data_IF_983243121039
#
_entry.id   IF_983243121039
#
_cell.length_a   1.000
_cell.length_b   1.000
_cell.length_c   1.000
_cell.angle_alpha   90.00
_cell.angle_beta   90.00
_cell.angle_gamma   90.00
#
_symmetry.space_group_name_H-M   'P 1'
#
loop_
_entity.id
_entity.type
_entity.pdbx_description
1 polymer ?
#
# COMPACT_ATOMS: atom_id res chain seq x y z
N UNK A 1 21.95 25.88 11.49
CA UNK A 1 22.67 25.89 10.15
C UNK A 1 21.08 25.03 9.71
N UNK A 2 20.10 25.85 8.38
CA UNK A 2 18.81 25.41 7.57
C UNK A 2 19.59 23.81 7.61
N UNK A 3 18.54 22.69 7.68
CA UNK A 3 18.39 21.66 7.03
C UNK A 3 18.50 21.81 5.10
N UNK A 4 19.03 21.02 4.64
CA UNK A 4 19.06 21.59 2.83
C UNK A 4 17.55 21.86 2.41
N UNK A 5 16.77 20.96 2.45
CA UNK A 5 15.04 21.19 2.87
C UNK A 5 14.82 22.24 2.81
N UNK A 6 15.11 23.14 3.87
CA UNK A 6 14.32 24.46 4.53
C UNK A 6 15.20 25.54 3.10
N UNK A 7 16.39 25.48 2.70
CA UNK A 7 17.12 26.18 2.02
C UNK A 7 16.30 26.73 0.07
N UNK A 8 15.87 25.03 -0.07
CA UNK A 8 15.81 24.92 -1.54
C UNK A 8 14.06 25.26 -1.36
N UNK A 9 13.07 25.31 -0.64
CA UNK A 9 11.75 25.35 -0.55
C UNK A 9 11.47 27.20 -0.37
N UNK A 10 12.88 27.84 0.20
CA UNK A 10 13.09 29.30 0.39
C UNK A 10 12.90 29.62 -0.96
N UNK A 11 14.37 29.20 -1.84
CA UNK A 11 14.75 29.75 -2.87
C UNK A 11 13.20 29.65 -4.23
N UNK A 12 12.51 28.03 -3.87
CA UNK A 12 11.36 28.14 -4.67
C UNK A 12 10.36 28.91 -4.66
N UNK A 13 10.11 29.51 -3.10
CA UNK A 13 8.88 30.17 -3.24
C UNK A 13 9.22 31.85 -3.80
N UNK A 14 11.06 31.84 -3.08
CA UNK A 14 10.95 33.08 -4.15
C UNK A 14 11.13 33.61 -5.56
N UNK A 15 11.54 32.40 -6.59
CA UNK A 15 11.29 32.13 -7.65
C UNK A 15 10.25 32.24 -8.26
N UNK A 16 9.17 31.32 -7.69
CA UNK A 16 7.63 31.74 -7.82
C UNK A 16 7.12 33.19 -7.77
N UNK A 17 7.25 33.73 -6.45
CA UNK A 17 6.91 35.33 -6.19
C UNK A 17 7.53 35.92 -7.32
N UNK A 18 8.66 36.03 -8.28
CA UNK A 18 9.33 36.53 -8.89
C UNK A 18 8.52 36.06 -10.16
N UNK A 19 7.88 35.35 -10.86
CA UNK A 19 7.76 34.49 -12.13
C UNK A 19 6.07 35.03 -12.15
N UNK A 20 6.19 35.33 -13.46
CA UNK A 20 4.57 35.52 -14.04
C UNK A 20 3.88 34.38 -14.18
N UNK A 21 2.59 34.45 -13.59
CA UNK A 21 1.96 33.33 -13.49
C UNK A 21 1.29 32.55 -14.90
N UNK A 22 1.22 33.33 -16.21
CA UNK A 22 1.12 33.50 -17.55
C UNK A 22 2.53 32.75 -17.64
N UNK A 23 3.87 32.51 -17.02
CA UNK A 23 5.17 31.95 -17.88
C UNK A 23 4.73 30.25 -18.01
N UNK A 24 5.26 29.54 -19.17
CA UNK A 24 5.51 28.49 -19.68
C UNK A 24 5.70 27.15 -18.55
N UNK A 25 6.79 28.05 -17.28
CA UNK A 25 7.10 27.09 -16.51
C UNK A 25 6.72 27.43 -14.93
N UNK A 26 5.75 28.54 -14.70
CA UNK A 26 5.11 28.67 -13.84
C UNK A 26 4.31 27.09 -12.75
N UNK A 27 3.93 26.39 -13.96
CA UNK A 27 3.25 25.22 -13.40
C UNK A 27 3.82 24.26 -13.14
N UNK A 28 5.50 24.20 -13.71
CA UNK A 28 6.34 23.10 -13.33
C UNK A 28 6.87 23.83 -12.00
N UNK A 29 6.95 24.99 -11.88
CA UNK A 29 7.67 25.58 -10.28
C UNK A 29 6.76 25.08 -9.22
N UNK A 30 5.62 25.49 -9.70
CA UNK A 30 4.12 24.61 -8.29
C UNK A 30 4.67 23.36 -8.27
N UNK A 31 4.63 22.43 -9.11
CA UNK A 31 4.77 21.35 -9.41
C UNK A 31 5.83 21.22 -8.41
N UNK A 32 6.93 21.52 -8.60
CA UNK A 32 8.23 21.35 -7.47
C UNK A 32 7.92 21.89 -5.81
N UNK A 33 7.22 22.96 -5.80
CA UNK A 33 7.15 22.98 -4.77
C UNK A 33 6.27 22.37 -3.93
N UNK A 34 5.45 21.97 -4.41
CA UNK A 34 4.13 21.09 -3.99
C UNK A 34 4.60 20.12 -3.63
N UNK A 35 5.34 18.61 -4.47
CA UNK A 35 5.80 18.01 -4.30
C UNK A 35 7.05 17.99 -3.11
N UNK A 36 7.87 18.91 -2.70
CA UNK A 36 8.85 19.54 -1.89
C UNK A 36 8.29 19.47 -0.46
N UNK A 37 6.85 19.84 -0.29
CA UNK A 37 5.64 20.62 0.80
C UNK A 37 5.80 18.84 1.06
N UNK A 38 5.06 18.13 0.66
CA UNK A 38 4.73 16.64 0.68
C UNK A 38 5.99 15.87 1.22
N UNK A 39 7.03 15.81 0.74
CA UNK A 39 8.21 15.41 1.37
C UNK A 39 8.53 15.77 2.73
N UNK A 40 8.55 17.28 3.06
CA UNK A 40 8.88 17.69 4.15
C UNK A 40 7.56 17.35 5.01
N UNK A 41 6.39 17.22 4.75
CA UNK A 41 5.41 16.76 5.33
C UNK A 41 5.90 15.53 5.83
N UNK A 42 6.02 14.35 5.04
CA UNK A 42 6.38 12.71 5.22
C UNK A 42 7.28 12.80 6.02
N UNK A 43 8.32 13.74 5.87
CA UNK A 43 10.02 13.59 7.06
C UNK A 43 9.42 13.97 8.64
N UNK A 44 8.47 15.05 8.57
CA UNK A 44 8.00 14.90 10.68
C UNK A 44 7.09 14.50 10.51
N UNK A 45 5.89 13.50 9.91
CA UNK A 45 5.29 12.55 10.02
C UNK A 45 5.92 11.07 10.52
N UNK A 46 7.46 11.07 9.93
CA UNK A 46 8.47 9.94 10.18
C UNK A 46 8.80 10.39 11.94
N UNK A 47 9.54 11.63 11.75
CA UNK A 47 9.95 12.38 13.11
C UNK A 47 8.74 11.88 14.15
N UNK A 48 7.78 11.89 13.87
CA UNK A 48 6.20 12.49 14.79
C UNK A 48 6.26 10.60 15.52
N UNK A 49 6.18 9.66 14.69
CA UNK A 49 5.96 8.48 15.20
C UNK A 49 7.05 7.68 15.54
N UNK A 50 8.01 8.26 15.18
CA UNK A 50 9.46 7.56 15.89
C UNK A 50 9.50 8.44 17.22
N UNK A 51 8.71 9.66 17.32
CA UNK A 51 9.19 10.30 18.69
C UNK A 51 7.89 9.44 19.55
N UNK A 52 6.58 8.78 19.23
CA UNK A 52 5.25 8.45 19.79
C UNK A 52 5.93 6.66 20.33
N UNK A 53 6.69 6.06 19.26
CA UNK A 53 7.45 4.93 19.72
C UNK A 53 8.25 5.11 20.69
N UNK A 54 9.26 5.66 20.65
CA UNK A 54 9.66 6.22 22.00
C UNK A 54 9.07 6.44 23.43
N UNK A 55 7.61 6.54 23.24
CA UNK A 55 7.10 7.34 24.59
C UNK A 55 7.59 8.72 24.76
N UNK A 56 8.01 9.73 23.73
CA UNK A 56 7.94 10.91 24.12
C UNK A 56 6.89 11.34 24.60
N UNK A 57 6.68 12.92 25.16
CA UNK A 57 5.81 13.38 25.41
C UNK A 57 5.00 14.54 24.38
N UNK A 58 3.25 14.61 23.92
CA UNK A 58 2.41 15.39 23.45
C UNK A 58 2.69 16.44 23.03
N UNK A 59 3.77 17.63 23.41
CA UNK A 59 4.05 18.69 23.07
C UNK A 59 5.29 18.47 22.45
N UNK A 60 5.84 17.29 22.07
CA UNK A 60 7.16 17.42 21.41
C UNK A 60 6.65 16.82 20.23
N UNK A 61 5.26 16.20 19.99
CA UNK A 61 4.88 15.36 18.96
C UNK A 61 4.15 16.03 17.88
N UNK A 62 3.39 16.83 18.81
CA UNK A 62 1.97 17.49 18.06
C UNK A 62 2.21 18.88 17.34
N UNK A 63 3.59 19.55 17.79
CA UNK A 63 3.90 20.62 16.61
C UNK A 63 4.43 19.72 15.06
N UNK A 64 4.74 19.18 15.06
CA UNK A 64 5.28 18.30 14.07
C UNK A 64 3.80 17.50 13.55
N UNK A 65 3.42 16.73 14.08
CA UNK A 65 1.77 16.32 13.11
C UNK A 65 1.36 17.77 12.18
N UNK A 66 1.16 18.63 13.50
CA UNK A 66 0.70 20.48 13.03
C UNK A 66 1.42 20.98 11.82
N UNK A 67 2.83 20.56 11.22
CA UNK A 67 3.46 21.29 10.45
C UNK A 67 3.04 20.01 9.67
N UNK A 68 3.71 18.96 9.66
CA UNK A 68 2.98 18.25 8.45
C UNK A 68 1.33 18.91 7.58
N UNK A 69 0.39 18.80 8.44
CA UNK A 69 -0.62 18.77 8.54
C UNK A 69 -0.64 20.59 7.37
N UNK A 70 -0.30 21.22 7.86
CA UNK A 70 0.08 22.57 7.07
C UNK A 70 1.05 22.73 5.73
N UNK A 71 1.90 21.61 5.91
CA UNK A 71 2.33 21.56 4.35
C UNK A 71 1.76 20.69 3.52
N UNK A 72 1.00 19.66 3.85
CA UNK A 72 -0.20 18.97 2.68
C UNK A 72 -0.69 19.43 2.46
N UNK A 73 -1.68 21.00 3.50
CA UNK A 73 -2.67 21.86 3.26
C UNK A 73 -2.55 22.71 1.77
N UNK A 74 -0.98 23.18 2.01
CA UNK A 74 -0.31 24.00 1.16
C UNK A 74 0.06 23.04 -0.60
N UNK A 75 0.09 22.21 -0.25
CA UNK A 75 0.37 20.94 -1.16
C UNK A 75 -0.44 21.05 -2.29
N UNK A 76 -1.79 20.40 -1.55
CA UNK A 76 -3.06 20.52 -2.42
C UNK A 76 -3.45 21.58 -2.41
N UNK A 77 -3.06 22.65 -1.76
CA UNK A 77 -3.76 24.50 -3.08
C UNK A 77 -2.61 24.07 -4.32
N UNK A 78 -2.00 24.17 -3.73
CA UNK A 78 -0.68 24.38 -5.03
C UNK A 78 -1.15 23.24 -6.69
N UNK A 79 -1.49 22.40 -5.85
CA UNK A 79 -1.84 21.01 -7.36
C UNK A 79 -3.11 21.45 -7.88
N UNK A 80 -3.84 22.02 -6.36
CA UNK A 80 -5.20 22.42 -6.85
C UNK A 80 -5.01 23.66 -7.90
N UNK A 81 -4.34 24.48 -8.14
CA UNK A 81 -4.22 25.64 -8.80
C UNK A 81 -3.08 25.37 -10.25
N UNK A 82 -2.38 24.50 -10.08
CA UNK A 82 -2.23 23.40 -11.45
C UNK A 82 -3.27 23.07 -12.25
N UNK A 83 -4.18 22.55 -11.30
CA UNK A 83 -5.44 21.66 -12.41
C UNK A 83 -6.14 22.68 -12.64
N UNK A 84 -6.69 24.28 -12.01
CA UNK A 84 -7.60 24.26 -12.08
C UNK A 84 -7.03 26.27 -13.18
N UNK A 85 -5.83 26.46 -13.25
CA UNK A 85 -5.43 27.14 -13.42
C UNK A 85 -5.84 27.50 -15.04
N UNK A 86 -6.32 28.98 -15.61
CA UNK A 86 -6.66 29.01 -17.20
C UNK A 86 -5.33 29.15 -17.91
N UNK A 87 -4.16 29.45 -17.51
CA UNK A 87 -3.28 29.11 -18.33
C UNK A 87 -2.17 27.84 -18.36
N UNK A 88 -2.93 26.90 -17.66
CA UNK A 88 -2.23 25.31 -17.47
C UNK A 88 -2.84 24.53 -18.21
N UNK A 89 -3.79 24.71 -18.97
CA UNK A 89 -4.78 23.75 -19.40
C UNK A 89 -3.82 22.81 -20.03
N UNK A 90 -3.05 22.65 -20.95
CA UNK A 90 -1.86 21.97 -21.50
C UNK A 90 -0.23 21.26 -21.06
N UNK A 91 -0.92 21.75 -19.20
CA UNK A 91 0.64 21.41 -18.75
C UNK A 91 0.80 19.80 -18.79
N UNK A 92 1.66 19.01 -18.94
CA UNK A 92 1.93 17.74 -19.29
C UNK A 92 2.08 16.94 -18.01
N UNK A 93 2.24 17.55 -16.94
CA UNK A 93 1.78 16.65 -15.67
C UNK A 93 0.52 17.46 -14.71
N UNK A 94 -0.36 17.60 -15.38
CA UNK A 94 -1.81 17.72 -14.93
C UNK A 94 -2.15 16.14 -14.17
N UNK A 95 -1.99 15.25 -15.02
CA UNK A 95 -2.49 13.83 -14.20
C UNK A 95 -1.59 13.68 -13.31
N UNK A 96 -0.17 13.70 -13.02
CA UNK A 96 0.45 13.72 -11.78
C UNK A 96 -0.58 14.88 -10.42
N UNK A 97 -0.45 16.59 -11.04
CA UNK A 97 -1.10 16.60 -9.54
C UNK A 97 -2.61 16.45 -9.83
N UNK A 98 -3.39 16.09 -10.40
CA UNK A 98 -4.91 15.18 -10.26
C UNK A 98 -4.71 13.84 -9.23
N UNK A 99 -4.11 13.25 -9.46
CA UNK A 99 -3.57 12.38 -8.31
C UNK A 99 -3.11 12.60 -6.92
N UNK A 100 -1.56 13.31 -7.03
CA UNK A 100 -1.27 13.96 -5.54
C UNK A 100 -2.01 14.76 -4.63
N UNK A 101 -3.29 15.53 -5.28
CA UNK A 101 -4.36 15.75 -5.09
C UNK A 101 -5.44 14.96 -4.01
N UNK A 102 -5.52 13.80 -5.20
CA UNK A 102 -6.47 13.08 -4.24
C UNK A 102 -5.91 12.30 -3.33
N UNK A 103 -4.72 11.91 -3.43
CA UNK A 103 -4.15 11.16 -2.82
C UNK A 103 -3.84 11.65 -1.71
N UNK A 104 -4.15 13.32 -0.99
CA UNK A 104 -3.67 13.96 -0.04
C UNK A 104 -5.06 14.36 0.61
N UNK A 105 -6.26 14.68 -0.62
CA UNK A 105 -7.34 14.50 0.53
C UNK A 105 -7.83 12.78 0.87
N UNK A 106 -7.45 12.08 0.24
CA UNK A 106 -7.67 10.59 0.84
C UNK A 106 -6.95 10.15 1.83
N UNK A 107 -6.00 10.77 2.05
CA UNK A 107 -4.88 10.78 3.38
C UNK A 107 -5.62 11.43 4.41
N UNK A 108 -6.34 12.43 4.25
CA UNK A 108 -6.96 13.36 5.27
C UNK A 108 -8.96 12.56 5.79
N UNK A 109 -8.74 11.75 4.91
CA UNK A 109 -10.17 11.24 5.15
C UNK A 109 -11.53 11.94 4.21
N UNK A 110 -10.98 13.07 3.24
CA UNK A 110 -11.95 13.39 2.50
C UNK A 110 -12.02 13.08 1.21
N UNK A 111 -13.26 12.07 1.49
CA UNK A 111 -13.51 10.96 0.60
C UNK A 111 -14.24 11.31 -0.62
N UNK A 112 -14.79 13.05 -0.69
CA UNK A 112 -15.62 13.33 -1.25
C UNK A 112 -14.96 14.09 -2.14
N UNK A 113 -14.16 15.10 -1.69
CA UNK A 113 -12.73 15.97 -2.57
C UNK A 113 -11.97 14.87 -3.78
N UNK A 114 -11.55 13.74 -3.24
CA UNK A 114 -10.57 12.73 -3.37
C UNK A 114 -11.04 12.55 -5.04
N UNK A 115 -12.72 12.03 -4.71
CA UNK A 115 -13.42 11.92 -6.03
C UNK A 115 -13.26 12.45 -7.36
N UNK A 116 -13.64 13.86 -7.73
CA UNK A 116 -13.46 14.45 -8.95
C UNK A 116 -11.90 14.60 -9.77
N UNK A 117 -10.94 14.56 -8.26
CA UNK A 117 -9.60 14.88 -9.43
C UNK A 117 -9.11 13.30 -9.99
N UNK A 118 -9.28 12.39 -8.99
CA UNK A 118 -9.67 10.87 -10.01
C UNK A 118 -10.24 10.30 -10.61
N UNK A 119 -11.83 10.81 -11.00
CA UNK A 119 -12.28 11.11 -12.59
C UNK A 119 -11.85 11.32 -13.33
N UNK A 120 -11.19 12.74 -13.50
CA UNK A 120 -10.66 13.57 -14.11
C UNK A 120 -9.18 13.07 -14.48
N UNK A 121 -8.74 12.49 -13.44
CA UNK A 121 -7.47 11.41 -14.22
C UNK A 121 -8.08 10.18 -15.19
N UNK A 122 -8.70 9.62 -14.59
CA UNK A 122 -9.32 8.29 -15.23
C UNK A 122 -9.72 8.83 -16.97
N UNK A 123 -10.88 9.49 -16.90
CA UNK A 123 -11.33 10.11 -18.21
C UNK A 123 -10.61 10.55 -18.63
N UNK A 124 -9.75 11.99 -18.62
CA UNK A 124 -8.82 12.69 -19.46
C UNK A 124 -7.41 12.27 -19.68
N UNK A 125 -6.81 11.09 -18.98
CA UNK A 125 -5.72 10.79 -18.81
C UNK A 125 -5.22 9.13 -18.86
N UNK A 126 -6.39 8.43 -19.63
CA UNK A 126 -6.37 7.50 -18.97
C UNK A 126 -5.11 6.57 -19.63
N UNK A 127 -3.93 6.76 -20.32
CA UNK A 127 -2.63 6.00 -20.67
C UNK A 127 -1.65 6.75 -19.10
N UNK A 128 -1.88 7.94 -18.17
CA UNK A 128 -1.33 7.70 -17.10
C UNK A 128 -0.72 7.35 -16.61
N UNK A 129 0.26 6.73 -16.30
CA UNK A 129 1.21 5.90 -15.05
C UNK A 129 0.47 5.88 -13.50
N UNK A 130 -0.35 6.81 -13.45
CA UNK A 130 -1.14 7.19 -12.62
C UNK A 130 -2.42 6.46 -12.63
N UNK A 131 -2.67 5.72 -13.00
CA UNK A 131 -4.04 5.24 -13.35
C UNK A 131 -4.61 3.94 -12.22
N UNK A 132 -3.22 3.34 -12.29
CA UNK A 132 -2.90 2.13 -11.35
C UNK A 132 -3.43 2.73 -9.41
N UNK A 133 -2.80 2.99 -9.61
CA UNK A 133 -2.80 3.96 -8.26
C UNK A 133 -3.95 4.65 -7.96
N UNK A 134 -4.58 5.29 -8.94
CA UNK A 134 -5.73 6.24 -8.75
C UNK A 134 -6.89 5.01 -8.74
N UNK A 135 -6.78 4.10 -9.56
CA UNK A 135 -7.84 2.95 -8.87
C UNK A 135 -7.53 2.36 -7.66
N UNK A 136 -6.51 2.15 -7.29
CA UNK A 136 -5.81 1.88 -6.10
C UNK A 136 -6.68 2.21 -4.74
N UNK A 137 -6.70 3.95 -4.75
CA UNK A 137 -7.22 5.14 -4.07
C UNK A 137 -8.91 4.40 -3.92
N UNK A 138 -9.37 3.95 -4.92
CA UNK A 138 -11.05 4.23 -4.58
C UNK A 138 -11.10 2.41 -4.28
N UNK A 139 -10.41 1.58 -4.55
CA UNK A 139 -10.39 0.49 -4.04
C UNK A 139 -10.26 0.43 -2.38
N UNK A 140 -8.82 0.75 -1.73
CA UNK A 140 -9.04 1.05 -0.57
C UNK A 140 -10.17 1.91 0.63
N UNK A 141 -10.35 3.11 -0.29
CA UNK A 141 -11.84 3.50 -0.03
C UNK A 141 -12.66 2.40 0.35
N UNK A 142 -13.26 1.84 -0.67
CA UNK A 142 -14.45 1.18 -0.42
C UNK A 142 -14.18 -0.10 0.22
N UNK A 143 -13.24 -0.43 0.20
CA UNK A 143 -12.94 -1.59 1.09
C UNK A 143 -12.31 -0.96 2.55
N UNK A 144 -12.25 0.22 3.28
CA UNK A 144 -12.38 0.83 4.24
C UNK A 144 -13.87 1.04 4.88
N UNK A 145 -14.83 1.67 3.54
CA UNK A 145 -16.35 1.67 4.38
C UNK A 145 -17.28 0.32 4.18
N UNK A 146 -16.22 -0.99 4.20
CA UNK A 146 -16.99 -1.81 4.04
C UNK A 146 -17.70 -2.59 2.89
N UNK A 147 -17.34 -1.62 2.00
CA UNK A 147 -17.94 -2.38 0.29
C UNK A 147 -17.60 -2.55 -0.32
N UNK A 148 -17.59 -4.36 0.09
CA UNK A 148 -16.49 -5.45 -0.54
C UNK A 148 -16.54 -5.55 -1.60
N UNK A 149 -18.01 -5.13 -2.76
CA UNK A 149 -18.22 -5.35 -4.06
C UNK A 149 -17.67 -4.50 -4.80
N UNK A 150 -17.59 -2.85 -4.12
CA UNK A 150 -17.18 -1.85 -4.93
C UNK A 150 -15.47 -1.98 -4.96
N UNK A 151 -15.16 -2.59 -3.56
CA UNK A 151 -13.97 -2.68 -3.36
C UNK A 151 -13.01 -3.92 -4.83
N UNK A 152 -13.68 -4.69 -4.75
CA UNK A 152 -13.15 -5.87 -5.74
C UNK A 152 -12.98 -5.56 -6.74
N UNK A 153 -14.21 -4.50 -7.44
CA UNK A 153 -14.05 -4.13 -9.07
C UNK A 153 -12.30 -3.22 -9.40
N UNK A 154 -12.48 -2.63 -8.13
CA UNK A 154 -11.39 -1.48 -8.47
C UNK A 154 -9.83 -1.85 -8.27
N UNK A 155 -9.48 -3.29 -7.15
CA UNK A 155 -8.29 -4.01 -7.31
C UNK A 155 -8.47 -5.07 -8.07
N UNK A 156 -9.96 -5.38 -8.79
CA UNK A 156 -9.74 -6.00 -9.84
C UNK A 156 -9.03 -5.30 -11.10
N UNK A 157 -9.12 -4.05 -11.36
CA UNK A 157 -9.08 -3.25 -11.98
C UNK A 157 -7.17 -3.17 -12.08
N UNK A 158 -6.46 -2.61 -10.44
CA UNK A 158 -5.72 -2.81 -10.38
C UNK A 158 -4.37 -4.15 -10.51
N UNK A 159 -5.20 -5.06 -10.73
CA UNK A 159 -4.36 -6.54 -10.72
C UNK A 159 -4.27 -6.71 -12.33
N UNK A 160 -4.92 -6.14 -13.43
CA UNK A 160 -4.87 -5.83 -14.51
C UNK A 160 -3.58 -5.28 -15.24
N UNK A 161 -3.19 -4.89 -14.28
CA UNK A 161 -1.84 -3.67 -14.80
C UNK A 161 -0.48 -4.94 -14.27
N UNK A 162 0.02 -6.09 -14.97
CA UNK A 162 0.88 -6.37 -14.87
C UNK A 162 2.24 -6.28 -14.39
N UNK A 163 2.34 -4.92 -14.48
CA UNK A 163 3.97 -4.19 -14.41
C UNK A 163 3.65 -3.02 -13.44
N UNK A 164 2.53 -2.72 -12.95
CA UNK A 164 2.32 -2.07 -11.71
C UNK A 164 3.02 -2.60 -10.14
N UNK A 165 3.56 -1.13 -9.95
CA UNK A 165 3.93 -1.73 -8.40
C UNK A 165 2.91 -2.13 -7.42
N UNK A 166 1.43 -1.58 -7.11
CA UNK A 166 0.39 -1.73 -6.71
C UNK A 166 -0.28 -3.20 -6.79
N UNK A 167 0.45 -3.40 -7.68
CA UNK A 167 -0.59 -4.70 -8.19
C UNK A 167 -0.57 -5.91 -6.85
N UNK A 168 0.98 -6.46 -6.40
CA UNK A 168 0.51 -7.39 -5.06
C UNK A 168 -0.20 -6.94 -3.76
N UNK A 169 0.22 -5.70 -3.60
CA UNK A 169 -0.81 -5.07 -2.64
C UNK A 169 -2.36 -5.06 -3.31
N UNK A 170 -2.56 -4.88 -4.15
CA UNK A 170 -4.25 -5.32 -4.88
C UNK A 170 -4.53 -6.55 -4.89
N UNK A 171 -3.53 -7.60 -4.86
CA UNK A 171 -3.65 -9.02 -5.12
C UNK A 171 -3.95 -9.24 -3.76
N UNK A 172 -3.16 -8.91 -2.23
CA UNK A 172 -3.12 -9.33 -1.04
C UNK A 172 -4.27 -8.59 -0.48
N UNK A 173 -4.78 -7.30 -1.18
CA UNK A 173 -6.37 -6.78 -0.59
C UNK A 173 -7.18 -7.38 -1.24
N UNK A 174 -7.32 -7.72 -2.42
CA UNK A 174 -8.53 -8.99 -2.76
C UNK A 174 -8.67 -10.09 -1.96
N UNK A 175 -7.58 -10.65 -1.49
CA UNK A 175 -7.15 -12.09 -0.44
C UNK A 175 -8.40 -11.39 0.55
N UNK A 176 -8.45 -10.32 1.24
CA UNK A 176 -9.48 -10.01 2.45
C UNK A 176 -10.47 -9.71 1.81
N UNK A 177 -11.04 -9.12 0.75
CA UNK A 177 -12.09 -8.85 0.49
C UNK A 177 -12.52 -10.51 0.14
N UNK A 178 -12.41 -11.14 0.05
CA UNK A 178 -12.67 -12.97 -0.66
C UNK A 178 -12.53 -13.27 1.08
N UNK A 179 -11.82 -12.68 1.99
CA UNK A 179 -12.33 -13.20 3.43
C UNK A 179 -13.76 -12.52 4.22
N UNK A 180 -13.63 -11.36 3.78
CA UNK A 180 -15.19 -10.92 4.22
C UNK A 180 -16.55 -10.99 3.11
N UNK A 181 -16.12 -11.06 2.01
CA UNK A 181 -17.02 -11.25 1.14
C UNK A 181 -18.05 -10.26 0.82
N UNK A 182 -18.89 -10.44 -0.04
CA UNK A 182 -20.30 -9.46 0.11
C UNK A 182 -21.82 -10.30 -0.08
N UNK A 183 -22.46 -9.90 0.07
CA UNK A 183 -24.24 -9.81 -0.18
C UNK A 183 -24.30 -10.68 -2.12
N UNK A 184 -23.21 -9.81 -2.76
CA UNK A 184 -23.28 -9.68 -4.38
C UNK A 184 -22.36 -11.26 -4.39
N UNK A 185 -21.54 -11.35 -3.43
CA UNK A 185 -20.18 -12.13 -3.81
C UNK A 185 -19.51 -12.82 -2.40
N UNK A 186 -20.49 -13.84 -2.08
CA UNK A 186 -20.11 -14.68 -0.58
C UNK A 186 -18.40 -14.86 -0.33
N UNK A 187 -18.64 -14.95 0.63
CA UNK A 187 -16.77 -14.83 1.50
C UNK A 187 -16.11 -16.59 1.05
N UNK A 188 -15.02 -16.46 0.08
CA UNK A 188 -14.40 -17.87 -0.55
C UNK A 188 -13.13 -17.56 -0.04
N UNK A 189 -12.80 -18.22 1.12
CA UNK A 189 -11.36 -18.73 1.69
C UNK A 189 -10.48 -19.29 0.43
N UNK A 190 -10.71 -19.98 -0.49
CA UNK A 190 -9.95 -20.89 -1.65
C UNK A 190 -9.57 -20.03 -2.45
N UNK A 191 -10.47 -18.91 -2.93
CA UNK A 191 -10.01 -17.56 -3.83
C UNK A 191 -8.89 -16.88 -3.37
N UNK A 192 -9.43 -16.63 -1.45
CA UNK A 192 -8.05 -15.66 -0.40
C UNK A 192 -7.11 -16.50 -0.75
N UNK A 193 -6.80 -17.95 -0.38
CA UNK A 193 -5.58 -18.25 -0.66
C UNK A 193 -4.83 -18.39 -1.64
N UNK A 194 -5.77 -18.29 -3.21
CA UNK A 194 -4.81 -17.85 -4.58
C UNK A 194 -4.19 -16.61 -4.52
N UNK A 195 -5.12 -15.79 -3.81
CA UNK A 195 -4.50 -14.57 -3.80
C UNK A 195 -3.41 -14.45 -3.10
N UNK A 196 -3.26 -15.01 -1.70
CA UNK A 196 -2.17 -14.85 -1.35
C UNK A 196 -1.01 -15.38 -1.70
N UNK A 197 -1.01 -16.75 -2.06
CA UNK A 197 -0.10 -17.48 -2.80
C UNK A 197 0.48 -16.83 -4.15
N UNK A 198 -0.28 -16.38 -5.15
CA UNK A 198 0.27 -15.30 -6.04
C UNK A 198 1.22 -13.99 -5.43
N UNK A 199 0.78 -13.56 -4.34
CA UNK A 199 1.85 -12.31 -3.69
C UNK A 199 2.91 -13.39 -2.95
N UNK A 200 3.06 -14.26 -2.71
CA UNK A 200 4.41 -14.86 -2.38
C UNK A 200 4.93 -14.85 -3.63
N UNK A 201 4.72 -15.35 -4.55
CA UNK A 201 5.30 -15.79 -5.50
C UNK A 201 5.84 -14.35 -7.01
N UNK A 202 5.20 -13.33 -6.96
CA UNK A 202 5.57 -12.19 -7.32
C UNK A 202 6.20 -11.61 -6.52
N UNK A 203 7.62 -11.50 -7.90
CA UNK A 203 9.05 -10.77 -7.69
C UNK A 203 8.74 -9.04 -7.37
N UNK A 204 8.10 -8.76 -7.61
CA UNK A 204 7.41 -7.33 -6.83
C UNK A 204 6.99 -6.85 -5.71
N UNK A 205 6.35 -8.21 -5.39
CA UNK A 205 6.17 -8.02 -3.60
C UNK A 205 7.48 -7.45 -3.12
N UNK A 206 6.99 -6.68 -1.68
CA UNK A 206 7.87 -6.47 -0.95
C UNK A 206 7.79 -7.08 0.06
N UNK A 207 9.18 -7.15 0.64
CA UNK A 207 9.34 -8.15 2.30
C UNK A 207 8.46 -8.09 3.03
N UNK A 208 7.93 -7.17 3.21
CA UNK A 208 6.89 -7.03 4.20
C UNK A 208 5.26 -7.31 4.19
N UNK A 209 5.09 -6.87 3.03
CA UNK A 209 4.22 -7.50 2.19
C UNK A 209 3.92 -9.05 2.15
N UNK A 210 4.84 -9.72 1.49
CA UNK A 210 5.21 -11.27 1.66
C UNK A 210 5.30 -11.44 2.95
N UNK A 211 5.75 -11.08 3.90
CA UNK A 211 5.92 -11.53 5.79
C UNK A 211 4.21 -11.71 5.97
N UNK A 212 3.59 -10.54 5.91
CA UNK A 212 2.05 -10.20 5.95
C UNK A 212 1.43 -11.37 5.12
N UNK A 213 1.47 -11.51 3.98
CA UNK A 213 0.54 -12.97 3.41
C UNK A 213 1.37 -14.33 3.92
N UNK A 214 2.50 -14.62 4.12
CA UNK A 214 3.14 -15.44 4.68
C UNK A 214 2.28 -15.82 6.26
N UNK A 215 1.74 -14.91 7.13
CA UNK A 215 0.99 -14.91 8.40
C UNK A 215 -0.38 -15.07 8.28
N UNK A 216 -1.11 -14.50 6.68
CA UNK A 216 -2.54 -14.42 6.82
C UNK A 216 -2.84 -16.10 5.88
N UNK A 217 -1.92 -16.34 4.83
CA UNK A 217 -2.19 -17.94 4.62
C UNK A 217 -2.40 -19.04 5.79
N UNK A 218 -1.65 -18.80 6.89
CA UNK A 218 -2.13 -19.82 8.07
C UNK A 218 -3.36 -19.82 8.44
N UNK A 219 -4.24 -18.90 9.24
CA UNK A 219 -5.87 -19.38 9.46
C UNK A 219 -6.37 -19.45 8.21
N UNK A 220 -6.38 -19.39 7.03
CA UNK A 220 -6.99 -19.75 5.84
C UNK A 220 -6.78 -21.30 5.45
N UNK A 221 -5.56 -21.50 5.54
CA UNK A 221 -5.25 -22.73 5.35
C UNK A 221 -5.95 -23.54 6.54
N UNK A 222 -5.58 -23.51 7.76
CA UNK A 222 -6.14 -23.92 8.88
C UNK A 222 -7.56 -24.58 8.65
N UNK A 223 -8.73 -23.75 8.68
CA UNK A 223 -10.07 -23.52 8.07
C UNK A 223 -10.27 -24.39 6.65
N UNK A 224 -9.05 -24.40 5.45
CA UNK A 224 -9.95 -25.33 4.38
C UNK A 224 -8.55 -26.44 3.67
N UNK A 225 -7.57 -26.14 4.50
CA UNK A 225 -6.70 -26.78 3.76
C UNK A 225 -6.74 -28.43 4.71
N UNK A 226 -5.87 -29.20 3.88
CA UNK A 226 -5.40 -30.39 4.34
C UNK A 226 -4.24 -30.66 5.00
N UNK A 227 -3.85 -30.94 6.46
CA UNK A 227 -3.20 -31.02 7.43
C UNK A 227 -1.81 -32.42 6.79
N UNK A 228 -2.42 -33.29 6.08
CA UNK A 228 -1.64 -34.28 5.40
C UNK A 228 -0.94 -33.84 3.86
N UNK A 229 -1.58 -32.84 3.37
CA UNK A 229 -0.51 -31.97 2.40
C UNK A 229 -0.27 -30.45 2.77
N UNK A 230 0.26 -29.84 3.90
CA UNK A 230 0.55 -28.90 4.30
C UNK A 230 2.31 -28.69 3.94
N UNK A 231 2.78 -29.75 4.52
CA UNK A 231 4.17 -30.15 4.07
C UNK A 231 5.01 -29.51 2.69
N UNK A 232 3.95 -30.43 1.59
CA UNK A 232 4.32 -29.78 -0.03
C UNK A 232 3.73 -28.57 -0.07
N UNK A 233 2.54 -28.27 0.26
CA UNK A 233 1.94 -26.78 0.16
C UNK A 233 2.73 -25.41 0.73
N UNK A 234 3.59 -25.68 2.19
CA UNK A 234 4.08 -24.55 2.66
C UNK A 234 5.97 -24.46 2.11
N UNK A 235 6.05 -25.58 1.75
CA UNK A 235 7.43 -25.41 0.69
C UNK A 235 7.51 -24.72 -0.41
N UNK A 236 6.32 -25.31 -1.35
CA UNK A 236 6.52 -24.44 -2.53
C UNK A 236 6.36 -23.30 -2.71
N UNK A 237 5.61 -22.31 -1.23
CA UNK A 237 5.07 -20.97 -1.38
C UNK A 237 5.85 -20.20 -0.30
N UNK A 238 6.89 -21.11 0.71
CA UNK A 238 8.34 -20.69 1.63
C UNK A 238 9.09 -20.19 0.94
N UNK A 239 9.36 -20.22 -0.27
CA UNK A 239 10.88 -19.71 -0.92
C UNK A 239 10.11 -18.17 -1.33
N UNK A 240 11.27 -17.40 -0.99
CA UNK A 240 11.10 -16.21 -1.27
C UNK A 240 11.72 -15.31 -2.81
N UNK A 241 10.72 -15.42 -3.69
CA UNK A 241 11.64 -15.74 -5.39
C UNK A 241 12.86 -15.05 -5.51
N UNK A 242 13.05 -13.82 -4.18
CA UNK A 242 13.66 -12.79 -4.57
C UNK A 242 15.28 -13.21 -4.05
N UNK A 243 15.36 -13.89 -3.16
CA UNK A 243 16.34 -14.18 -2.11
C UNK A 243 16.22 -15.38 -2.25
N UNK A 244 16.23 -16.36 -2.67
CA UNK A 244 16.12 -17.92 -2.28
C UNK A 244 15.86 -18.79 -1.06
N UNK A 245 15.75 -17.41 0.27
CA UNK A 245 15.61 -17.86 1.17
C UNK A 245 14.39 -18.70 1.47
N UNK A 246 14.32 -19.76 2.14
CA UNK A 246 12.69 -20.68 2.50
C UNK A 246 13.02 -20.47 3.93
N UNK A 247 11.80 -20.42 4.18
CA UNK A 247 10.51 -19.96 5.26
C UNK A 247 9.66 -21.26 6.04
N UNK A 248 9.54 -22.20 5.18
CA UNK A 248 8.96 -23.65 5.72
C UNK A 248 8.57 -23.54 6.92
N UNK A 249 9.60 -24.22 7.27
CA UNK A 249 10.20 -24.51 9.02
C UNK A 249 8.90 -23.42 9.79
N UNK A 250 9.26 -22.05 9.75
CA UNK A 250 8.89 -21.16 10.23
C UNK A 250 7.34 -21.01 10.11
N UNK A 251 6.91 -21.24 8.77
CA UNK A 251 5.32 -21.58 8.47
C UNK A 251 4.64 -22.74 8.83
N UNK A 252 4.96 -23.69 9.23
CA UNK A 252 4.51 -25.03 9.47
C UNK A 252 4.86 -24.93 11.19
N UNK A 253 5.83 -24.47 11.77
CA UNK A 253 5.90 -23.72 13.33
C UNK A 253 4.54 -23.02 13.56
N UNK A 254 3.89 -21.48 12.83
CA UNK A 254 3.27 -21.04 13.00
C UNK A 254 1.67 -22.08 12.79
N UNK A 255 1.81 -22.64 11.54
CA UNK A 255 0.40 -23.73 11.42
C UNK A 255 -0.17 -24.76 12.31
N UNK A 256 1.45 -25.33 13.39
CA UNK A 256 1.13 -25.80 13.96
C UNK A 256 0.28 -25.23 14.98
N UNK A 257 0.99 -24.14 15.75
CA UNK A 257 0.27 -22.99 17.10
C UNK A 257 -1.05 -22.95 16.46
N UNK A 258 -1.53 -22.89 15.24
CA UNK A 258 -2.60 -22.51 14.98
C UNK A 258 -3.93 -23.38 15.20
N UNK A 259 -3.51 -24.84 14.55
CA UNK A 259 -3.94 -25.71 15.07
C UNK A 259 -4.52 -25.93 16.07
N UNK A 260 -3.14 -26.09 17.16
CA UNK A 260 -3.88 -26.21 18.73
C UNK A 260 -4.66 -25.00 19.51
N UNK A 261 -4.02 -23.82 18.91
CA UNK A 261 -5.11 -22.77 19.40
C UNK A 261 -6.84 -23.42 18.94
N UNK A 262 -6.81 -23.65 17.41
CA UNK A 262 -8.50 -23.97 17.45
C UNK A 262 -8.66 -25.78 17.93
N UNK A 263 -7.93 -26.11 18.77
CA UNK A 263 -8.55 -27.64 19.39
C UNK A 263 -8.35 -28.50 18.70
N UNK A 264 -7.73 -28.27 17.45
CA UNK A 264 -7.35 -29.26 15.96
C UNK A 264 -6.24 -30.30 16.48
N UNK A 265 -6.19 -30.84 17.95
CA UNK A 265 -4.47 -31.56 18.04
C UNK A 265 -4.19 -32.68 17.38
N UNK A 266 -4.76 -33.39 16.85
CA UNK A 266 -4.14 -34.47 16.17
C UNK A 266 -4.11 -33.96 14.55
N UNK A 267 -4.63 -32.80 14.46
CA UNK A 267 -4.16 -32.02 12.99
C UNK A 267 -2.27 -31.39 13.41
N UNK A 268 -2.31 -30.81 14.76
CA UNK A 268 -1.60 -30.50 15.65
C UNK A 268 -0.08 -31.26 15.37
N UNK A 269 -0.59 -32.52 15.76
CA UNK A 269 0.22 -34.12 15.47
C UNK A 269 0.72 -34.17 14.20
N UNK A 270 0.06 -34.15 12.94
CA UNK A 270 0.32 -34.09 11.94
C UNK A 270 1.48 -33.42 11.40
N UNK A 271 1.31 -32.09 12.06
CA UNK A 271 2.13 -30.48 11.61
C UNK A 271 3.29 -30.65 12.53
N UNK A 272 3.20 -31.70 13.09
CA UNK A 272 4.39 -31.68 14.15
C UNK A 272 5.68 -32.59 13.67
N UNK A 273 5.45 -33.40 12.71
CA UNK A 273 5.83 -34.48 12.48
C UNK A 273 6.71 -33.57 11.03
N UNK A 274 5.83 -32.99 10.15
CA UNK A 274 6.37 -32.35 8.86
C UNK A 274 7.16 -31.43 9.25
N UNK A 275 7.03 -30.89 10.83
CA UNK A 275 8.04 -29.65 11.29
C UNK A 275 9.58 -30.19 11.47
N UNK A 276 9.23 -31.10 11.66
CA UNK A 276 10.22 -32.03 12.37
C UNK A 276 11.31 -32.59 11.35
N UNK A 277 10.51 -32.98 10.57
CA UNK A 277 10.85 -33.52 8.36
C UNK A 277 11.42 -32.32 8.25
N UNK A 278 10.84 -30.75 8.30
CA UNK A 278 11.60 -29.83 7.53
C UNK A 278 12.86 -29.57 8.42
N UNK A 279 12.62 -29.29 9.51
CA UNK A 279 14.01 -29.06 10.20
C UNK A 279 15.26 -29.48 9.95
N UNK A 280 15.27 -31.36 9.95
CA UNK A 280 16.26 -31.91 9.51
C UNK A 280 16.78 -31.78 7.97
N UNK A 281 15.76 -31.63 7.41
CA UNK A 281 16.02 -31.13 5.72
C UNK A 281 16.94 -29.38 5.75
N UNK A 282 16.52 -28.67 7.07
CA UNK A 282 17.67 -27.25 6.59
C UNK A 282 18.65 -27.69 7.59
N UNK A 283 18.70 -28.13 8.18
CA UNK A 283 20.58 -28.73 8.94
C UNK A 283 21.04 -29.27 8.42
N UNK A 284 20.91 -30.33 7.54
CA UNK A 284 21.32 -30.89 6.10
C UNK A 284 21.95 -29.90 5.01
N UNK A 285 21.63 -28.79 5.05
CA UNK A 285 22.11 -27.88 3.84
C UNK A 285 22.91 -26.93 4.53
N UNK A 286 23.22 -26.51 5.62
CA UNK A 286 23.86 -25.53 6.22
C UNK A 286 25.26 -26.81 6.63
#
# INVERSE_FOLDING_TARGET
MASPSHDELRNLRRLIAATEPSDADYPEMLLRLADRLVEDSRHKEEVAAGLVGAGAAAREVEPLEAAATALRAEAAALYAEIIDGPHYAHFRATDVALYELAAIRSAAGDHVGMREPLLRLVRDFPQSPRIPSAYLLFADYYFSAGEMAHAERFYDKVATFAQARERPYALYKLAWVRLNGSAERPRDPAKALEYLVRVLQDTASDANLRRAARRDVIPVYVEIGRPAKAAAFFRRIAEDPTTGRTDDVEMLGWLRQAYQDAGRDADAAVISRALADAERRAGARG
#
